data_IF_979804799072
#
_entry.id   IF_979804799072
#
_cell.length_a   1.000
_cell.length_b   1.000
_cell.length_c   1.000
_cell.angle_alpha   90.00
_cell.angle_beta   90.00
_cell.angle_gamma   90.00
#
_symmetry.space_group_name_H-M   'P 1'
#
loop_
_entity.id
_entity.type
_entity.pdbx_description
1 polymer ?
#
# COMPACT_ATOMS: atom_id res chain seq x y z
N UNK A 1 10.22 8.18 -4.95
CA UNK A 1 8.44 8.39 -4.88
C UNK A 1 8.46 8.50 -6.72
N UNK A 2 7.39 8.41 -7.19
CA UNK A 2 6.84 8.70 -9.02
C UNK A 2 5.38 8.79 -8.92
N UNK A 3 5.10 10.01 -9.19
CA UNK A 3 3.75 10.38 -9.59
C UNK A 3 2.97 10.56 -11.20
N UNK A 4 1.72 10.31 -11.39
CA UNK A 4 1.34 10.44 -12.29
C UNK A 4 0.05 11.65 -12.45
N UNK A 5 0.53 12.63 -13.44
CA UNK A 5 -0.48 13.83 -12.65
C UNK A 5 -1.66 13.54 -13.95
N UNK A 6 -1.29 12.78 -14.99
CA UNK A 6 -2.78 12.58 -16.08
C UNK A 6 -3.37 11.35 -15.36
N UNK A 7 -2.90 10.41 -14.42
CA UNK A 7 -3.90 9.48 -13.72
C UNK A 7 -5.04 10.01 -13.67
N UNK A 8 -6.17 9.18 -13.85
CA UNK A 8 -7.27 9.24 -12.91
C UNK A 8 -7.14 9.25 -11.36
N UNK A 9 -6.33 8.83 -10.90
CA UNK A 9 -6.31 8.79 -9.10
C UNK A 9 -5.51 9.83 -8.96
N UNK A 10 -6.52 10.19 -8.07
CA UNK A 10 -6.05 12.13 -7.07
C UNK A 10 -4.23 11.54 -6.67
N UNK A 11 -3.83 12.46 -6.56
CA UNK A 11 -1.91 12.70 -6.09
C UNK A 11 -1.96 12.44 -4.92
N UNK A 12 -3.05 13.12 -4.13
CA UNK A 12 -3.04 12.86 -2.34
C UNK A 12 -3.15 11.41 -2.00
N UNK A 13 -4.07 10.49 -2.71
CA UNK A 13 -3.52 8.87 -2.97
C UNK A 13 -2.67 8.47 -3.28
N UNK A 14 -1.82 8.73 -4.63
CA UNK A 14 -0.81 8.31 -4.75
C UNK A 14 1.03 7.96 -3.92
N UNK A 15 0.20 10.02 -3.23
CA UNK A 15 1.63 9.69 -2.02
C UNK A 15 1.84 8.64 -0.91
N UNK A 16 -0.16 8.78 -0.88
CA UNK A 16 -0.58 7.28 0.98
C UNK A 16 0.25 6.14 0.41
N UNK A 17 -0.09 5.69 -1.13
CA UNK A 17 0.60 4.32 -1.94
C UNK A 17 2.40 4.53 -1.83
N UNK A 18 2.36 5.76 -1.94
CA UNK A 18 4.46 5.81 -2.20
C UNK A 18 4.85 5.79 -0.81
N UNK A 19 4.49 6.58 -0.04
CA UNK A 19 5.04 5.99 1.36
C UNK A 19 4.45 4.62 1.89
N UNK A 20 3.31 4.10 1.66
CA UNK A 20 3.01 2.99 2.43
C UNK A 20 4.11 1.59 1.39
N UNK A 21 4.39 1.75 0.12
CA UNK A 21 5.37 0.87 -0.58
C UNK A 21 6.70 0.96 0.13
N UNK A 22 7.08 2.39 0.40
CA UNK A 22 8.12 2.69 0.76
C UNK A 22 8.66 1.69 1.97
N UNK A 23 7.57 2.05 2.92
CA UNK A 23 7.54 1.15 4.61
C UNK A 23 7.65 -0.45 3.78
N UNK A 24 6.71 -0.70 3.38
CA UNK A 24 6.91 -2.19 2.75
C UNK A 24 8.65 -2.34 2.30
N UNK A 25 9.03 -2.23 1.46
CA UNK A 25 10.01 -2.24 0.50
C UNK A 25 11.47 -1.48 1.65
N UNK A 26 11.60 -1.08 2.65
CA UNK A 26 12.16 -0.70 3.60
C UNK A 26 12.98 0.45 3.43
N UNK A 27 12.45 1.28 2.83
CA UNK A 27 12.99 2.87 2.45
C UNK A 27 12.85 3.63 3.47
N UNK A 28 11.60 3.47 4.29
CA UNK A 28 11.28 4.19 5.66
C UNK A 28 10.98 2.56 6.83
N UNK A 29 12.31 2.69 7.47
CA UNK A 29 12.15 1.86 8.96
C UNK A 29 11.71 2.42 10.15
N UNK A 30 11.15 1.41 11.01
CA UNK A 30 10.01 1.67 12.09
C UNK A 30 10.79 2.96 12.57
N UNK A 31 9.85 3.49 13.26
CA UNK A 31 10.71 5.00 14.30
C UNK A 31 11.69 6.30 13.65
N UNK A 32 11.38 5.53 11.99
CA UNK A 32 12.19 6.17 11.29
C UNK A 32 11.40 7.93 10.73
N UNK A 33 11.87 8.76 10.73
CA UNK A 33 11.57 10.33 10.60
C UNK A 33 11.26 10.10 8.96
N UNK A 34 10.24 10.65 8.32
CA UNK A 34 9.83 10.45 6.85
C UNK A 34 9.45 11.88 6.75
N UNK A 35 10.12 12.47 5.40
CA UNK A 35 10.05 13.83 4.72
C UNK A 35 8.89 14.40 4.77
N UNK A 36 9.22 15.49 5.11
CA UNK A 36 7.83 16.81 5.93
C UNK A 36 7.21 16.91 4.93
N UNK A 37 5.98 17.55 5.23
CA UNK A 37 5.04 18.53 3.90
C UNK A 37 6.11 19.43 3.05
N UNK A 38 6.51 20.03 3.72
CA UNK A 38 7.64 21.08 2.59
C UNK A 38 8.38 20.37 2.03
N UNK A 39 9.28 19.18 2.61
CA UNK A 39 10.13 18.36 1.83
C UNK A 39 9.74 18.48 0.11
N UNK A 40 8.86 16.90 0.14
CA UNK A 40 8.08 16.36 -0.38
C UNK A 40 7.29 17.11 -1.56
N UNK A 41 6.50 18.58 -0.80
CA UNK A 41 5.86 19.49 -2.09
C UNK A 41 7.16 20.35 -2.35
N UNK A 42 8.11 20.72 -2.12
CA UNK A 42 9.49 21.01 -3.00
C UNK A 42 9.74 20.48 -4.15
N UNK A 43 10.06 18.70 -3.56
CA UNK A 43 10.43 18.05 -4.36
C UNK A 43 10.19 17.61 -5.82
N UNK A 44 8.33 17.33 -5.20
CA UNK A 44 7.77 16.72 -6.33
C UNK A 44 6.97 17.99 -7.08
N UNK A 45 6.82 19.46 -6.71
CA UNK A 45 6.16 20.14 -7.07
C UNK A 45 4.90 19.84 -7.05
N UNK A 46 4.54 19.49 -5.74
CA UNK A 46 2.84 19.24 -5.56
C UNK A 46 2.63 19.98 -4.18
N UNK A 47 0.97 20.58 -4.55
CA UNK A 47 0.65 21.49 -3.64
C UNK A 47 0.76 21.13 -1.96
N UNK A 48 1.45 21.77 -1.21
CA UNK A 48 1.31 21.47 0.54
C UNK A 48 0.62 20.73 0.85
N UNK A 49 -0.97 21.13 0.82
CA UNK A 49 -2.27 20.37 1.04
C UNK A 49 -2.65 19.23 0.55
N UNK A 50 -1.92 19.22 -1.08
CA UNK A 50 -2.50 17.67 -1.34
C UNK A 50 -1.12 16.53 -0.71
N UNK A 51 -0.17 16.94 0.14
CA UNK A 51 1.05 16.29 0.27
C UNK A 51 0.36 16.11 1.49
N UNK A 52 0.04 16.67 2.55
CA UNK A 52 -0.92 16.76 4.05
C UNK A 52 -1.88 16.16 3.68
N UNK A 53 -2.36 16.03 3.45
CA UNK A 53 -3.56 15.16 2.52
C UNK A 53 -3.49 13.85 2.78
N UNK A 54 -2.48 13.36 1.78
CA UNK A 54 -2.17 12.10 1.44
C UNK A 54 -1.19 11.58 2.98
N UNK A 55 -0.46 12.60 3.57
CA UNK A 55 0.58 11.93 4.81
C UNK A 55 -0.83 11.72 5.79
N UNK A 56 -1.56 12.27 6.07
CA UNK A 56 -2.97 12.20 7.16
C UNK A 56 -3.72 11.21 6.51
N UNK A 57 -3.87 10.36 5.19
CA UNK A 57 -4.40 9.75 5.40
C UNK A 57 -3.71 8.18 5.62
N UNK A 58 -2.25 7.95 5.54
CA UNK A 58 -1.35 6.92 6.25
C UNK A 58 -1.22 7.19 7.61
N UNK A 59 -1.63 8.13 7.95
CA UNK A 59 -1.50 8.50 9.85
C UNK A 59 -3.03 8.02 10.47
N UNK A 60 -4.20 8.04 9.45
CA UNK A 60 -5.28 7.41 9.73
C UNK A 60 -5.36 6.21 9.50
N UNK A 61 -4.29 4.83 8.95
CA UNK A 61 -4.27 3.96 8.63
C UNK A 61 -3.63 3.37 10.16
N UNK A 62 -2.90 4.33 10.50
CA UNK A 62 -2.03 4.20 11.93
C UNK A 62 -0.36 3.49 11.45
N UNK A 63 -0.20 3.90 10.18
CA UNK A 63 1.08 3.92 9.44
C UNK A 63 2.02 4.47 9.73
N UNK A 64 1.72 5.84 10.28
CA UNK A 64 2.65 7.16 10.83
C UNK A 64 2.07 7.63 11.66
N UNK A 65 2.77 8.03 12.89
CA UNK A 65 2.11 8.77 13.82
C UNK A 65 3.06 10.72 13.77
N UNK A 66 2.33 11.06 14.24
CA UNK A 66 2.69 12.76 14.56
C UNK A 66 3.31 12.90 15.92
N UNK A 67 5.19 13.66 15.70
CA UNK A 67 5.57 13.56 17.19
C UNK A 67 5.56 15.26 16.69
N UNK A 68 4.86 16.14 18.16
CA UNK A 68 4.69 17.53 18.37
C UNK A 68 6.08 18.20 18.01
N UNK A 69 6.02 18.93 16.84
CA UNK A 69 7.03 19.58 16.78
C UNK A 69 8.74 19.10 16.16
N UNK A 70 8.57 17.99 16.03
CA UNK A 70 9.03 16.64 15.39
C UNK A 70 9.21 16.38 13.69
N UNK A 71 7.82 15.96 13.66
CA UNK A 71 7.47 15.73 12.20
C UNK A 71 6.71 14.45 12.29
N UNK A 72 6.39 13.54 11.48
CA UNK A 72 6.06 12.48 11.34
C UNK A 72 7.27 11.42 10.94
N UNK A 73 6.45 10.42 11.48
CA UNK A 73 7.26 8.75 11.84
C UNK A 73 6.86 8.12 11.63
N UNK A 74 6.90 6.60 11.24
CA UNK A 74 6.79 5.06 10.74
C UNK A 74 6.61 4.37 12.48
N UNK A 75 5.29 4.03 12.48
CA UNK A 75 4.72 3.15 13.72
C UNK A 75 5.38 1.92 13.67
N UNK A 76 5.62 1.52 14.78
CA UNK A 76 6.09 0.29 15.15
C UNK A 76 4.86 -0.69 14.76
N UNK A 77 5.43 -1.49 14.30
CA UNK A 77 4.71 -2.68 13.18
C UNK A 77 3.89 -1.85 12.25
N UNK A 78 4.13 -0.79 11.19
CA UNK A 78 3.29 -0.32 10.55
C UNK A 78 3.61 -0.87 8.76
N UNK A 79 5.19 -2.24 8.87
CA UNK A 79 5.11 -2.71 7.99
C UNK A 79 4.06 -4.10 7.82
N UNK A 80 4.40 -5.00 8.75
CA UNK A 80 3.17 -5.78 9.10
C UNK A 80 1.81 -5.49 8.90
N UNK A 81 1.34 -4.36 9.44
CA UNK A 81 0.15 -4.35 9.11
C UNK A 81 -0.19 -3.61 7.39
N UNK A 82 0.36 -3.25 6.79
CA UNK A 82 0.52 -3.30 5.17
C UNK A 82 0.33 -4.32 4.47
N UNK A 83 1.10 -5.76 5.61
CA UNK A 83 0.93 -6.52 4.69
C UNK A 83 -0.16 -7.28 4.92
N UNK A 84 -0.48 -7.50 6.18
CA UNK A 84 -2.07 -8.14 6.16
C UNK A 84 -3.29 -7.64 5.93
N UNK A 85 -3.11 -5.91 5.30
CA UNK A 85 -4.21 -5.56 4.57
C UNK A 85 -4.32 -5.56 3.48
N UNK A 86 -2.71 -5.85 2.51
CA UNK A 86 -2.58 -6.22 1.01
C UNK A 86 -2.85 -8.05 1.27
N UNK A 87 -2.93 -8.71 2.14
CA UNK A 87 -3.13 -10.38 1.83
C UNK A 87 -5.06 -10.47 1.48
N UNK A 88 -5.49 -9.40 2.94
CA UNK A 88 -6.79 -9.70 3.10
C UNK A 88 -7.37 -9.19 1.41
N UNK A 89 -6.72 -8.33 0.71
CA UNK A 89 -7.03 -7.47 -0.08
C UNK A 89 -7.12 -8.71 -1.18
N UNK A 90 -5.69 -9.30 -1.53
CA UNK A 90 -4.93 -10.39 -2.55
C UNK A 90 -6.36 -11.68 -2.51
N UNK A 91 -7.02 -12.09 -1.01
CA UNK A 91 -7.71 -12.95 -1.49
C UNK A 91 -9.51 -12.75 -1.94
N UNK A 92 -9.37 -11.27 -1.60
CA UNK A 92 -11.08 -10.75 -2.34
C UNK A 92 -10.94 -10.18 -3.44
N UNK A 93 -10.07 -9.88 -4.09
CA UNK A 93 -9.90 -9.87 -5.62
C UNK A 93 -9.09 -10.63 -6.32
N UNK A 94 -8.25 -11.79 -6.35
CA UNK A 94 -7.76 -12.63 -6.93
C UNK A 94 -8.21 -14.02 -6.66
N UNK A 95 -8.31 -14.30 -5.71
CA UNK A 95 -8.45 -15.66 -5.38
C UNK A 95 -10.12 -16.03 -5.12
N UNK A 96 -10.94 -14.92 -4.72
CA UNK A 96 -12.26 -15.14 -5.26
C UNK A 96 -12.73 -15.45 -6.49
N UNK A 97 -11.80 -14.02 -7.30
CA UNK A 97 -12.53 -14.40 -8.79
C UNK A 97 -11.58 -15.62 -8.96
N UNK A 98 -10.27 -16.09 -9.07
CA UNK A 98 -10.02 -17.53 -9.41
C UNK A 98 -11.21 -18.78 -8.90
N UNK A 99 -11.89 -18.87 -7.78
CA UNK A 99 -12.58 -19.85 -7.53
C UNK A 99 -13.68 -19.59 -8.03
N UNK A 100 -14.05 -18.29 -7.97
CA UNK A 100 -16.05 -18.03 -9.06
C UNK A 100 -15.67 -18.56 -10.09
N UNK A 101 -14.56 -18.33 -10.90
CA UNK A 101 -14.40 -18.79 -12.54
C UNK A 101 -14.43 -20.15 -12.82
N UNK A 102 -13.14 -20.82 -11.57
CA UNK A 102 -12.91 -21.92 -11.52
C UNK A 102 -14.62 -22.87 -11.63
N UNK A 103 -15.51 -22.24 -10.48
CA UNK A 103 -17.09 -23.06 -10.22
C UNK A 103 -17.56 -23.02 -11.86
N UNK A 104 -17.44 -21.58 -12.51
CA UNK A 104 -18.25 -21.79 -13.98
C UNK A 104 -17.47 -23.00 -14.89
N UNK A 105 -16.91 -23.46 -15.32
CA UNK A 105 -15.70 -24.02 -15.85
C UNK A 105 -16.26 -25.73 -15.13
N UNK A 106 -17.04 -25.64 -14.11
CA UNK A 106 -17.18 -26.88 -13.43
C UNK A 106 -15.63 -27.48 -12.74
N UNK A 107 -14.96 -26.99 -12.54
CA UNK A 107 -13.36 -27.60 -12.17
C UNK A 107 -13.43 -27.20 -10.46
N UNK A 108 -13.29 -28.76 -10.43
CA UNK A 108 -13.24 -29.52 -8.30
C UNK A 108 -12.29 -28.56 -8.32
N UNK A 109 -13.16 -28.25 -6.49
CA UNK A 109 -11.76 -27.80 -5.77
C UNK A 109 -10.48 -28.67 -5.99
N UNK A 110 -10.34 -29.99 -5.85
CA UNK A 110 -9.15 -30.86 -5.77
C UNK A 110 -8.58 -30.23 -6.86
N UNK A 111 -8.86 -30.37 -7.97
CA UNK A 111 -8.52 -29.90 -9.32
C UNK A 111 -7.76 -28.40 -9.42
N UNK A 112 -8.85 -27.18 -9.37
CA UNK A 112 -8.02 -25.98 -8.59
C UNK A 112 -6.61 -26.01 -8.06
N UNK A 113 -6.96 -26.82 -6.85
CA UNK A 113 -5.69 -26.97 -5.92
C UNK A 113 -4.28 -27.57 -6.68
N UNK A 114 -4.92 -28.54 -7.75
CA UNK A 114 -3.86 -29.09 -8.10
C UNK A 114 -3.31 -28.23 -9.14
N UNK A 115 -4.08 -27.48 -10.25
CA UNK A 115 -3.09 -26.59 -10.83
C UNK A 115 -2.59 -25.61 -10.63
N UNK A 116 -3.28 -24.69 -8.70
CA UNK A 116 -2.30 -24.33 -8.10
C UNK A 116 -1.11 -24.87 -7.92
N UNK A 117 -0.74 -25.69 -7.40
CA UNK A 117 0.52 -26.23 -6.76
C UNK A 117 0.98 -26.28 -8.18
N UNK A 118 0.94 -27.17 -9.33
CA UNK A 118 1.71 -26.92 -10.36
C UNK A 118 2.33 -25.33 -10.61
N UNK A 119 1.09 -24.44 -10.75
CA UNK A 119 1.79 -23.34 -11.01
C UNK A 119 2.87 -22.90 -9.88
N UNK A 120 2.75 -23.03 -8.30
CA UNK A 120 3.96 -22.90 -7.72
C UNK A 120 5.56 -23.44 -7.86
N UNK A 121 5.58 -24.76 -8.80
CA UNK A 121 6.48 -25.06 -9.27
C UNK A 121 6.89 -24.90 -10.19
N UNK A 122 6.55 -24.10 -11.50
CA UNK A 122 7.25 -23.28 -12.40
C UNK A 122 7.96 -22.43 -12.06
#
# INVERSE_FOLDING_TARGET
>A
MQFSFDSSEPIYRQIADQIEETIVTGGFEEEEQIPSTTEISKEFHINPATVLKGMNMVVSKGLLEKRRGLGMFVTVGAREKILEEKRGAFYTDYVKSLVNEAKSLNISEEELIAQVRRGFAE
#
